data_IF_776341339141
#
_entry.id   IF_776341339141
#
_cell.length_a   1.000
_cell.length_b   1.000
_cell.length_c   1.000
_cell.angle_alpha   90.00
_cell.angle_beta   90.00
_cell.angle_gamma   90.00
#
_symmetry.space_group_name_H-M   'P 1'
#
loop_
_entity.id
_entity.type
_entity.pdbx_description
1 polymer ?
#
# COMPACT_ATOMS: atom_id res chain seq x y z
N UNK A 1 -13.28 50.65 14.87
CA UNK A 1 -13.96 49.59 15.95
C UNK A 1 -13.03 48.67 16.54
N UNK A 2 -13.00 48.38 17.72
CA UNK A 2 -12.22 46.70 17.77
C UNK A 2 -12.58 45.77 17.59
N UNK A 3 -12.25 44.75 17.69
CA UNK A 3 -12.58 43.38 17.80
C UNK A 3 -13.38 42.63 18.88
N UNK A 4 -14.58 42.36 18.93
CA UNK A 4 -15.20 42.13 20.58
C UNK A 4 -14.48 41.33 21.52
N UNK A 5 -13.44 40.89 21.41
CA UNK A 5 -12.99 39.76 22.33
C UNK A 5 -11.79 40.14 23.02
N UNK A 6 -11.77 41.52 22.59
CA UNK A 6 -10.62 41.68 23.84
C UNK A 6 -11.37 41.87 25.34
N UNK A 7 -10.66 41.18 25.97
CA UNK A 7 -11.37 40.75 27.65
C UNK A 7 -11.60 39.42 28.00
N UNK A 8 -11.37 38.23 27.48
CA UNK A 8 -12.28 36.81 27.47
C UNK A 8 -10.90 36.55 28.40
N UNK A 9 -10.66 36.85 29.78
CA UNK A 9 -9.31 35.79 30.71
C UNK A 9 -9.92 34.39 30.79
N UNK A 10 -8.21 34.19 30.52
CA UNK A 10 -8.54 32.50 29.89
C UNK A 10 -8.15 32.19 30.94
N UNK A 11 -7.69 32.33 31.94
CA UNK A 11 -8.36 32.06 33.39
C UNK A 11 -9.56 31.70 34.07
N UNK A 12 -10.43 32.63 33.64
CA UNK A 12 -11.88 32.63 34.22
C UNK A 12 -12.51 31.61 33.15
N UNK A 13 -11.95 31.49 32.03
CA UNK A 13 -13.02 30.33 30.82
C UNK A 13 -12.10 28.91 31.19
N UNK A 14 -10.88 28.61 31.86
CA UNK A 14 -10.38 27.56 32.19
C UNK A 14 -11.21 27.20 34.34
N UNK A 15 -11.28 28.10 34.43
CA UNK A 15 -11.77 28.22 36.04
C UNK A 15 -13.40 27.07 35.90
N UNK A 16 -14.16 28.42 34.87
CA UNK A 16 -15.42 27.32 34.60
C UNK A 16 -15.54 25.72 33.87
N UNK A 17 -14.05 25.61 33.14
CA UNK A 17 -14.11 24.58 32.53
C UNK A 17 -13.37 22.90 33.17
N UNK A 18 -12.52 23.80 34.69
CA UNK A 18 -12.52 22.77 35.66
C UNK A 18 -13.92 22.75 36.85
N UNK A 19 -14.55 21.83 36.13
CA UNK A 19 -15.85 21.27 36.61
C UNK A 19 -15.47 21.37 38.73
N UNK A 20 -16.08 22.69 38.91
CA UNK A 20 -16.25 22.38 40.14
C UNK A 20 -17.47 22.19 40.95
N UNK A 21 -17.85 20.54 40.92
CA UNK A 21 -19.07 20.48 41.35
C UNK A 21 -18.85 19.88 42.36
N UNK A 22 -19.60 20.53 43.67
CA UNK A 22 -19.35 20.40 45.34
C UNK A 22 -19.39 18.70 45.46
N UNK A 23 -18.49 18.16 46.51
CA UNK A 23 -18.14 16.81 46.14
C UNK A 23 -17.29 15.95 45.40
N UNK A 24 -16.40 16.85 45.19
CA UNK A 24 -15.52 16.34 43.92
C UNK A 24 -14.38 15.02 44.18
N UNK A 25 -14.28 15.30 45.68
CA UNK A 25 -13.71 13.85 46.58
C UNK A 25 -14.53 13.05 46.63
N UNK A 26 -16.21 12.74 46.84
CA UNK A 26 -16.95 11.79 46.99
C UNK A 26 -17.53 11.15 45.76
N UNK A 27 -17.51 12.30 44.26
CA UNK A 27 -17.63 11.68 43.26
C UNK A 27 -16.15 11.28 42.29
N UNK A 28 -15.03 11.33 42.74
CA UNK A 28 -13.82 10.97 42.61
C UNK A 28 -13.88 9.26 43.44
N UNK A 29 -14.06 9.58 44.48
CA UNK A 29 -14.28 8.16 45.22
C UNK A 29 -15.23 6.93 44.49
N UNK A 30 -16.27 7.66 44.22
CA UNK A 30 -17.46 6.76 44.16
C UNK A 30 -16.65 6.40 42.14
N UNK A 31 -16.45 7.15 41.78
CA UNK A 31 -15.57 7.11 40.29
C UNK A 31 -14.93 5.91 40.33
N UNK A 32 -13.36 5.92 41.21
CA UNK A 32 -12.65 5.04 41.45
C UNK A 32 -13.21 3.56 42.24
N UNK A 33 -14.39 3.78 42.49
CA UNK A 33 -14.84 2.33 42.99
C UNK A 33 -15.66 1.58 42.00
N UNK A 34 -16.12 2.52 41.30
CA UNK A 34 -17.14 2.16 40.14
C UNK A 34 -15.75 1.60 38.72
N UNK A 35 -15.02 2.35 38.57
CA UNK A 35 -13.73 1.69 37.79
C UNK A 35 -13.36 0.12 38.51
N UNK A 36 -13.27 0.16 39.91
CA UNK A 36 -12.65 -0.85 40.39
C UNK A 36 -13.71 -2.03 40.13
N UNK A 37 -15.18 -1.82 40.57
CA UNK A 37 -16.18 -2.91 40.14
C UNK A 37 -16.27 -3.00 38.65
N UNK A 38 -16.00 -2.17 38.20
CA UNK A 38 -16.36 -2.70 36.06
C UNK A 38 -14.90 -3.63 35.90
N UNK A 39 -13.79 -3.45 36.30
CA UNK A 39 -13.22 -4.56 36.29
C UNK A 39 -13.08 -5.55 37.27
N UNK A 40 -13.84 -5.81 38.16
CA UNK A 40 -14.16 -7.28 38.84
C UNK A 40 -15.34 -7.43 37.74
N UNK A 41 -16.05 -6.79 37.54
CA UNK A 41 -17.19 -7.41 36.30
C UNK A 41 -17.75 -6.76 35.53
N UNK A 42 -17.09 -7.12 34.27
CA UNK A 42 -16.77 -6.04 33.11
C UNK A 42 -18.63 -6.40 32.26
N UNK A 43 -19.15 -5.30 32.53
CA UNK A 43 -21.11 -5.22 32.09
C UNK A 43 -20.25 -5.55 30.20
N UNK A 44 -21.66 -6.62 29.89
CA UNK A 44 -21.85 -6.94 28.85
C UNK A 44 -21.84 -5.50 27.69
N UNK A 45 -22.38 -4.62 27.85
CA UNK A 45 -21.80 -3.36 27.36
C UNK A 45 -21.38 -2.04 27.52
N UNK A 46 -20.98 -1.38 26.88
CA UNK A 46 -20.04 -0.21 27.11
C UNK A 46 -20.56 0.65 28.23
N UNK A 47 -20.32 0.83 29.38
CA UNK A 47 -20.75 1.92 30.05
C UNK A 47 -20.90 3.57 29.97
N UNK A 48 -20.42 4.01 28.91
CA UNK A 48 -20.87 5.00 28.20
C UNK A 48 -20.61 4.63 26.54
N UNK A 49 -21.77 4.56 25.81
CA UNK A 49 -21.97 3.98 25.14
C UNK A 49 -21.90 4.56 23.76
N UNK A 50 -22.30 6.01 23.52
CA UNK A 50 -22.41 6.81 23.01
C UNK A 50 -20.58 7.42 22.50
N UNK A 51 -20.15 7.52 23.69
CA UNK A 51 -18.42 7.75 23.50
C UNK A 51 -17.82 6.74 23.32
N UNK A 52 -17.74 5.36 23.50
CA UNK A 52 -17.34 4.23 23.00
C UNK A 52 -17.78 3.97 21.69
N UNK A 53 -18.85 4.27 21.17
CA UNK A 53 -18.91 4.24 19.69
C UNK A 53 -18.64 5.28 18.67
N UNK A 54 -18.41 6.58 19.46
CA UNK A 54 -17.76 7.73 18.70
C UNK A 54 -15.95 7.81 18.81
N UNK A 55 -15.22 6.72 19.88
CA UNK A 55 -14.07 6.37 19.95
C UNK A 55 -13.62 5.49 18.49
N UNK A 56 -14.18 5.02 18.62
CA UNK A 56 -14.36 3.24 17.59
C UNK A 56 -14.68 3.91 16.12
N UNK A 57 -15.76 4.86 16.14
CA UNK A 57 -15.61 5.64 14.52
C UNK A 57 -14.37 6.18 14.08
N UNK A 58 -13.89 7.25 14.94
CA UNK A 58 -12.67 8.14 15.15
C UNK A 58 -11.64 6.96 15.11
N UNK A 59 -11.03 5.73 15.32
CA UNK A 59 -10.14 4.61 14.94
C UNK A 59 -10.44 4.71 13.90
N UNK A 60 -11.10 4.12 13.91
CA UNK A 60 -12.22 3.28 12.31
C UNK A 60 -11.61 4.52 11.01
N UNK A 61 -11.77 5.85 11.10
CA UNK A 61 -11.68 7.07 10.40
C UNK A 61 -9.83 7.06 10.27
N UNK A 62 -9.23 7.19 11.44
CA UNK A 62 -8.09 7.67 11.56
C UNK A 62 -7.33 6.07 10.81
N UNK A 63 -7.44 5.09 10.75
CA UNK A 63 -7.33 3.80 10.72
C UNK A 63 -7.12 4.01 8.36
N UNK A 64 -8.38 4.63 8.65
CA UNK A 64 -8.67 4.26 6.86
C UNK A 64 -7.62 5.40 6.13
N UNK A 65 -7.75 6.84 6.73
CA UNK A 65 -6.73 8.01 6.41
C UNK A 65 -5.32 7.77 6.69
N UNK A 66 -5.06 6.79 7.36
CA UNK A 66 -3.30 6.29 7.26
C UNK A 66 -2.48 5.58 6.43
N UNK A 67 -4.07 4.11 6.24
CA UNK A 67 -4.15 3.69 4.87
C UNK A 67 -3.76 4.43 3.80
N UNK A 68 -4.47 5.38 3.46
CA UNK A 68 -4.65 6.27 2.52
C UNK A 68 -3.47 6.70 2.12
N UNK A 69 -2.70 7.45 2.75
CA UNK A 69 -1.67 8.10 3.34
C UNK A 69 -0.66 7.46 2.40
N UNK A 70 -0.37 6.16 3.21
CA UNK A 70 0.76 5.50 2.77
C UNK A 70 0.66 5.01 1.76
N UNK A 71 -0.75 4.87 1.18
CA UNK A 71 -0.88 3.99 -0.30
C UNK A 71 -0.52 5.11 -1.23
N UNK A 72 -0.95 6.37 -1.06
CA UNK A 72 -0.92 7.39 -1.97
C UNK A 72 0.34 7.18 -2.74
N UNK A 73 1.50 7.10 -2.13
CA UNK A 73 2.56 7.12 -2.75
C UNK A 73 2.91 6.48 -3.82
N UNK A 74 2.36 4.84 -3.48
CA UNK A 74 2.64 4.32 -4.52
C UNK A 74 1.66 4.00 -5.40
N UNK A 75 0.37 4.53 -5.54
CA UNK A 75 -0.51 4.89 -6.29
C UNK A 75 -0.02 6.02 -7.31
N UNK A 76 1.12 6.50 -6.86
CA UNK A 76 1.53 8.33 -7.46
C UNK A 76 2.31 7.52 -8.56
N UNK A 77 3.32 6.31 -8.33
CA UNK A 77 4.13 5.88 -8.92
C UNK A 77 3.97 5.42 -9.92
N UNK A 78 2.95 4.56 -9.67
CA UNK A 78 2.25 3.91 -10.54
C UNK A 78 0.94 4.04 -11.80
N UNK A 79 0.63 5.35 -11.76
CA UNK A 79 -0.50 6.07 -12.07
C UNK A 79 -0.51 6.11 -13.68
N UNK A 80 0.69 6.37 -14.64
CA UNK A 80 0.87 6.11 -15.56
C UNK A 80 1.53 4.88 -16.01
N UNK A 81 1.46 4.25 -15.26
CA UNK A 81 2.25 2.74 -15.28
C UNK A 81 1.57 2.19 -16.75
N UNK A 82 0.48 1.90 -17.41
CA UNK A 82 -0.36 1.21 -17.87
C UNK A 82 0.07 1.70 -19.15
N UNK A 83 0.07 2.96 -19.29
CA UNK A 83 0.64 4.14 -20.60
C UNK A 83 1.86 4.59 -21.06
N UNK A 84 2.99 3.59 -20.07
CA UNK A 84 4.43 4.16 -20.48
C UNK A 84 5.25 3.41 -22.00
N UNK A 85 5.50 4.37 -22.83
CA UNK A 85 5.65 3.37 -24.46
C UNK A 85 6.42 2.29 -24.39
N UNK A 86 7.24 2.03 -23.28
CA UNK A 86 7.90 0.56 -23.16
C UNK A 86 7.33 -0.88 -23.59
N UNK A 87 6.14 -0.47 -23.49
CA UNK A 87 5.00 -1.47 -24.20
C UNK A 87 5.15 -1.72 -25.40
N UNK A 88 5.36 -0.92 -25.96
CA UNK A 88 4.85 -0.83 -27.59
C UNK A 88 6.05 -0.45 -28.38
N UNK A 89 6.92 -0.21 -27.65
CA UNK A 89 8.45 -0.05 -28.49
C UNK A 89 8.97 -0.75 -28.97
N UNK A 90 9.71 -0.60 -30.33
CA UNK A 90 10.45 -0.94 -30.90
C UNK A 90 11.87 -1.69 -30.21
N UNK A 91 12.42 -2.97 -30.57
CA UNK A 91 13.40 -3.48 -29.40
C UNK A 91 14.66 -2.44 -30.47
N UNK A 92 15.21 -1.99 -29.38
CA UNK A 92 16.48 -1.40 -29.90
C UNK A 92 17.12 -2.28 -30.60
N UNK A 93 17.77 -1.43 -32.04
CA UNK A 93 18.58 -2.66 -32.72
C UNK A 93 19.80 -2.40 -31.89
N UNK A 94 20.19 -3.53 -31.45
CA UNK A 94 21.50 -4.27 -30.79
C UNK A 94 22.60 -3.78 -31.87
N UNK A 95 23.27 -2.61 -30.92
CA UNK A 95 24.64 -2.23 -31.88
C UNK A 95 24.96 -2.80 -32.93
N UNK A 96 25.04 -3.33 -33.95
CA UNK A 96 25.84 -3.59 -35.12
C UNK A 96 25.89 -5.33 -34.75
N UNK A 97 26.04 -5.95 -35.97
CA UNK A 97 25.99 -7.30 -36.48
C UNK A 97 25.32 -8.49 -36.09
N UNK A 98 23.67 -8.57 -36.46
CA UNK A 98 23.46 -9.90 -36.54
C UNK A 98 23.41 -10.87 -35.49
N UNK A 99 24.06 -10.70 -34.21
CA UNK A 99 23.44 -11.62 -33.43
C UNK A 99 22.60 -11.24 -32.34
N UNK A 100 21.49 -12.50 -31.99
CA UNK A 100 20.37 -12.18 -30.94
C UNK A 100 21.35 -12.42 -29.67
N UNK A 101 21.92 -11.47 -29.12
CA UNK A 101 22.73 -11.54 -28.02
C UNK A 101 21.45 -11.70 -26.92
N UNK A 102 21.62 -12.54 -26.00
CA UNK A 102 20.31 -12.48 -24.99
C UNK A 102 20.19 -11.56 -24.11
N UNK A 103 19.12 -11.02 -24.88
CA UNK A 103 18.11 -10.03 -23.84
C UNK A 103 18.51 -9.47 -22.13
N UNK A 104 19.65 -8.75 -22.15
CA UNK A 104 20.15 -9.09 -20.71
C UNK A 104 18.90 -8.46 -19.78
N UNK A 105 18.69 -9.60 -18.87
CA UNK A 105 17.31 -9.46 -17.94
C UNK A 105 16.91 -8.17 -17.47
N UNK A 106 15.90 -8.07 -18.56
CA UNK A 106 15.21 -6.21 -18.23
C UNK A 106 15.25 -5.69 -16.61
N UNK A 107 16.02 -4.54 -16.31
CA UNK A 107 16.12 -4.38 -14.89
C UNK A 107 14.19 -3.98 -14.92
N UNK A 108 14.23 -3.88 -13.78
CA UNK A 108 12.52 -3.42 -13.26
C UNK A 108 13.12 -1.63 -13.20
N UNK A 109 11.85 -1.30 -14.37
CA UNK A 109 11.18 0.46 -14.02
C UNK A 109 11.48 1.24 -13.19
N UNK A 110 12.33 2.35 -13.49
CA UNK A 110 12.41 3.43 -12.32
C UNK A 110 11.20 3.39 -11.34
N UNK A 111 9.90 3.87 -11.77
CA UNK A 111 8.35 3.84 -11.19
C UNK A 111 8.53 2.64 -9.90
N UNK A 112 8.68 1.30 -10.55
CA UNK A 112 8.62 -0.14 -9.51
C UNK A 112 9.63 0.05 -8.35
N UNK A 113 10.72 0.25 -8.82
CA UNK A 113 11.79 0.26 -8.10
C UNK A 113 11.87 1.43 -6.96
N UNK A 114 11.26 2.32 -7.34
CA UNK A 114 10.76 3.46 -6.91
C UNK A 114 9.60 3.29 -5.73
N UNK A 115 8.29 2.60 -5.83
CA UNK A 115 7.85 1.35 -4.98
C UNK A 115 8.49 0.84 -4.02
N UNK A 116 9.14 -0.14 -4.90
CA UNK A 116 9.64 -1.20 -4.00
C UNK A 116 11.10 -0.81 -2.82
N UNK A 117 11.81 0.85 -3.12
CA UNK A 117 12.23 1.36 -2.08
C UNK A 117 11.70 1.67 -1.07
N UNK A 118 10.43 2.26 -1.44
CA UNK A 118 9.62 3.11 -0.42
C UNK A 118 9.24 2.06 0.83
N UNK A 119 8.50 1.20 -0.40
CA UNK A 119 8.37 -0.12 0.63
C UNK A 119 9.16 -0.69 1.86
N UNK A 120 10.15 -1.21 1.38
CA UNK A 120 11.30 -1.53 2.10
C UNK A 120 11.92 -0.41 3.51
N UNK A 121 11.44 0.82 3.11
CA UNK A 121 11.52 2.08 4.32
C UNK A 121 10.79 1.97 5.25
N UNK A 122 9.21 1.58 5.20
CA UNK A 122 8.67 2.03 5.77
C UNK A 122 8.62 1.61 7.56
N UNK A 123 9.03 0.59 7.15
CA UNK A 123 9.35 -0.32 8.95
C UNK A 123 10.10 0.92 9.58
N UNK A 124 11.35 1.19 8.80
CA UNK A 124 12.20 2.19 9.51
C UNK A 124 11.76 3.49 9.82
N UNK A 125 10.02 4.30 9.21
CA UNK A 125 9.15 5.09 9.25
C UNK A 125 8.46 5.15 10.36
N UNK A 126 8.15 3.94 11.21
CA UNK A 126 7.40 3.47 11.79
C UNK A 126 8.11 3.20 13.61
N UNK A 127 9.21 3.18 13.22
CA UNK A 127 10.33 2.89 14.82
C UNK A 127 10.22 4.16 15.20
N UNK A 128 10.50 5.15 14.76
CA UNK A 128 10.28 6.82 15.80
C UNK A 128 8.86 6.72 16.14
N UNK A 129 7.69 6.52 15.49
CA UNK A 129 6.48 6.78 15.75
C UNK A 129 6.20 5.85 17.21
N UNK A 130 7.18 4.49 17.24
CA UNK A 130 6.04 3.60 17.93
C UNK A 130 6.91 3.85 18.98
N UNK A 131 8.70 4.16 19.35
CA UNK A 131 9.48 4.59 20.15
C UNK A 131 9.26 5.43 21.12
N UNK A 132 8.11 6.69 20.13
CA UNK A 132 8.22 8.14 21.15
C UNK A 132 6.53 8.52 21.52
N UNK A 133 6.37 7.16 22.35
CA UNK A 133 5.07 7.70 22.93
C UNK A 133 4.97 8.96 23.52
N UNK A 134 3.94 10.12 23.37
CA UNK A 134 4.35 11.41 23.91
C UNK A 134 4.04 11.32 25.65
N UNK A 135 4.79 11.42 26.91
CA UNK A 135 5.47 11.79 27.73
C UNK A 135 5.01 10.41 28.82
N UNK A 136 6.30 9.49 29.07
CA UNK A 136 6.63 8.16 29.95
C UNK A 136 7.02 9.22 30.74
N UNK A 137 6.64 9.68 32.04
CA UNK A 137 7.24 10.59 32.65
C UNK A 137 8.11 9.62 33.42
N UNK A 138 9.55 10.65 33.26
CA UNK A 138 11.11 10.36 33.75
C UNK A 138 10.37 9.64 35.21
N UNK A 139 10.48 8.12 35.26
CA UNK A 139 10.56 7.15 36.77
C UNK A 139 9.55 6.14 36.42
N UNK A 140 8.47 5.63 35.36
CA UNK A 140 7.75 4.84 35.39
C UNK A 140 8.17 3.54 34.82
N UNK A 141 8.42 2.42 35.62
CA UNK A 141 8.57 1.31 35.04
C UNK A 141 8.04 1.25 33.46
N UNK A 142 9.25 0.72 33.04
CA UNK A 142 8.56 0.16 31.39
C UNK A 142 7.53 -0.82 31.72
N UNK A 143 6.41 -0.76 31.25
CA UNK A 143 5.79 -2.11 30.99
C UNK A 143 5.85 -2.93 29.54
N UNK A 144 6.55 -3.73 29.88
CA UNK A 144 7.15 -4.62 29.18
C UNK A 144 6.58 -4.99 27.68
N UNK A 145 5.08 -4.73 27.80
CA UNK A 145 3.75 -5.06 26.89
C UNK A 145 4.01 -3.95 25.89
N UNK A 146 4.46 -3.07 26.15
CA UNK A 146 3.73 -1.93 25.07
C UNK A 146 5.03 -1.75 23.98
N UNK A 147 6.32 -2.19 23.96
CA UNK A 147 7.05 -2.41 22.98
C UNK A 147 6.58 -3.38 22.08
N UNK A 148 6.53 -4.50 22.26
CA UNK A 148 6.22 -5.23 21.56
C UNK A 148 4.45 -5.62 20.98
N UNK A 149 3.96 -5.17 21.67
CA UNK A 149 2.31 -4.24 20.74
C UNK A 149 2.48 -3.36 19.72
N UNK A 150 3.40 -2.77 20.20
CA UNK A 150 3.71 -0.87 18.88
C UNK A 150 4.89 -2.11 17.85
N UNK A 151 5.38 -3.15 18.47
CA UNK A 151 6.29 -3.06 17.02
C UNK A 151 5.73 -4.15 15.94
N UNK A 152 4.35 -4.87 16.74
CA UNK A 152 3.23 -5.27 16.11
C UNK A 152 2.38 -5.33 15.05
N UNK A 153 1.70 -3.70 15.70
CA UNK A 153 1.46 -3.01 15.32
C UNK A 153 2.31 -2.49 13.69
N UNK A 154 3.28 -1.97 13.70
CA UNK A 154 4.38 -1.65 12.65
C UNK A 154 4.29 -2.74 11.43
N UNK A 155 4.49 -3.70 11.88
CA UNK A 155 4.57 -5.04 11.55
C UNK A 155 3.08 -5.15 10.07
N UNK A 156 2.01 -4.77 11.04
CA UNK A 156 0.77 -4.78 10.26
C UNK A 156 0.43 -4.49 9.29
N UNK A 157 1.08 -3.06 10.01
CA UNK A 157 0.94 -1.67 8.89
C UNK A 157 1.84 -1.99 7.67
N UNK A 158 2.40 -2.40 7.86
CA UNK A 158 3.70 -2.30 6.89
C UNK A 158 3.12 -3.78 5.56
N UNK A 159 2.80 -4.77 6.34
CA UNK A 159 2.16 -5.81 5.74
C UNK A 159 1.17 -5.12 5.28
N UNK A 160 0.04 -4.67 5.27
CA UNK A 160 -1.51 -4.09 4.57
C UNK A 160 -0.88 -3.26 4.06
N UNK A 161 0.40 -2.13 3.98
CA UNK A 161 0.87 -1.61 3.03
C UNK A 161 1.37 -1.90 1.32
N UNK A 162 2.12 -3.18 1.82
CA UNK A 162 2.89 -3.60 0.92
C UNK A 162 1.48 -5.02 -0.04
N UNK A 163 0.52 -5.46 0.68
CA UNK A 163 -0.38 -6.20 0.34
C UNK A 163 -1.38 -5.34 -0.66
N UNK A 164 -1.64 -3.88 -0.10
CA UNK A 164 -2.48 -2.76 -0.63
C UNK A 164 -1.05 -2.61 -1.84
N UNK A 165 -0.05 -2.49 -1.91
CA UNK A 165 1.05 -1.82 -3.20
C UNK A 165 0.88 -2.68 -4.50
N UNK A 166 0.74 -4.50 -3.58
CA UNK A 166 1.04 -5.83 -4.87
C UNK A 166 -0.68 -5.78 -5.23
N UNK A 167 -1.53 -5.42 -4.73
CA UNK A 167 -2.80 -5.09 -5.30
C UNK A 167 -3.19 -4.13 -6.56
N UNK A 168 -2.35 -2.66 -5.87
CA UNK A 168 -2.31 -1.49 -6.98
C UNK A 168 -1.43 -1.81 -8.35
N UNK A 169 -0.57 -2.54 -8.19
CA UNK A 169 1.07 -2.93 -9.31
C UNK A 169 -0.09 -4.20 -10.43
N UNK A 170 -0.69 -4.37 -9.73
CA UNK A 170 -1.15 -5.63 -10.05
C UNK A 170 -2.80 -5.16 -11.05
N UNK A 171 -3.21 -4.16 -10.20
CA UNK A 171 -4.46 -3.25 -11.43
C UNK A 171 -3.74 -2.45 -12.20
N UNK A 172 -2.50 -1.96 -12.20
CA UNK A 172 -1.97 -1.25 -13.26
C UNK A 172 -1.23 -2.38 -14.06
N UNK A 173 -1.02 -3.21 -13.76
CA UNK A 173 -0.35 -4.18 -14.94
C UNK A 173 -1.46 -4.55 -15.87
N UNK A 174 -3.12 -5.06 -14.77
CA UNK A 174 -4.14 -5.18 -15.75
C UNK A 174 -4.21 -4.50 -16.88
N UNK A 175 -4.17 -3.25 -16.89
CA UNK A 175 -4.76 -1.53 -17.52
C UNK A 175 -3.78 -1.70 -18.82
N UNK A 176 -2.51 -2.25 -18.67
CA UNK A 176 -1.80 -2.69 -19.66
C UNK A 176 -2.83 -2.86 -21.01
N UNK A 177 -2.46 -2.32 -22.01
CA UNK A 177 -3.09 -2.06 -23.61
C UNK A 177 -2.93 -3.32 -24.10
N UNK A 178 -1.59 -3.27 -24.76
CA UNK A 178 -0.46 -3.88 -25.58
C UNK A 178 0.79 -4.27 -25.09
N UNK A 179 1.44 -5.10 -24.74
CA UNK A 179 2.56 -5.47 -24.59
C UNK A 179 3.46 -6.54 -26.19
N UNK A 180 4.29 -5.79 -26.34
CA UNK A 180 5.62 -6.45 -27.74
C UNK A 180 6.32 -7.29 -26.95
N UNK A 181 7.04 -8.07 -27.27
CA UNK A 181 7.79 -9.22 -26.55
C UNK A 181 8.79 -8.44 -25.57
N UNK A 182 9.31 -7.10 -26.06
CA UNK A 182 10.71 -6.40 -25.14
C UNK A 182 9.28 -6.09 -24.00
N UNK A 183 8.16 -5.05 -24.28
CA UNK A 183 6.96 -4.90 -23.10
C UNK A 183 6.70 -6.02 -22.26
N UNK A 184 6.51 -7.65 -22.75
CA UNK A 184 6.52 -8.52 -21.92
C UNK A 184 7.50 -8.80 -21.04
N UNK A 185 9.19 -8.78 -21.30
CA UNK A 185 9.96 -8.95 -20.54
C UNK A 185 10.29 -7.79 -19.78
N UNK A 186 9.92 -6.74 -20.43
CA UNK A 186 9.82 -5.86 -18.87
C UNK A 186 8.75 -5.70 -17.83
N UNK A 187 7.56 -6.47 -18.60
CA UNK A 187 6.19 -6.56 -17.09
C UNK A 187 7.16 -7.62 -16.13
N UNK A 188 7.96 -8.60 -17.13
CA UNK A 188 8.17 -10.00 -16.13
C UNK A 188 9.00 -9.15 -15.08
N UNK A 189 10.15 -8.26 -15.58
CA UNK A 189 11.31 -7.49 -14.47
C UNK A 189 10.34 -7.03 -13.37
N UNK A 190 9.40 -6.34 -13.93
CA UNK A 190 8.25 -5.49 -13.11
C UNK A 190 7.90 -6.08 -11.51
N UNK A 191 7.19 -7.00 -12.46
CA UNK A 191 6.43 -7.73 -11.37
C UNK A 191 7.29 -9.30 -10.83
N UNK A 192 8.24 -9.56 -11.02
CA UNK A 192 9.46 -10.35 -10.48
C UNK A 192 9.96 -9.37 -9.53
N UNK A 193 10.59 -8.16 -9.48
CA UNK A 193 11.16 -7.39 -8.52
C UNK A 193 9.95 -7.05 -7.50
N UNK A 194 8.90 -7.22 -8.10
CA UNK A 194 7.98 -6.58 -6.68
C UNK A 194 7.38 -7.36 -5.95
N UNK A 195 7.15 -8.95 -6.48
CA UNK A 195 6.71 -10.07 -5.96
C UNK A 195 7.92 -10.74 -4.65
N UNK A 196 9.29 -10.36 -5.25
CA UNK A 196 10.16 -10.30 -3.97
C UNK A 196 10.20 -9.25 -3.39
N UNK A 197 10.03 -8.06 -3.61
CA UNK A 197 9.47 -7.37 -2.11
C UNK A 197 8.48 -7.37 -1.14
N UNK A 198 7.26 -7.48 -1.96
CA UNK A 198 6.48 -8.12 -1.14
C UNK A 198 7.00 -9.35 -0.05
N UNK A 199 7.04 -10.62 -1.07
CA UNK A 199 7.94 -12.06 -0.68
C UNK A 199 8.52 -11.16 0.58
N UNK A 200 9.77 -10.68 1.09
CA UNK A 200 10.28 -9.88 1.87
C UNK A 200 9.89 -9.78 2.78
N UNK A 201 8.51 -8.78 2.62
CA UNK A 201 7.88 -7.92 3.89
C UNK A 201 6.68 -9.16 4.07
N UNK A 202 6.59 -10.09 4.52
CA UNK A 202 6.27 -11.37 4.76
C UNK A 202 4.73 -11.15 4.03
N UNK A 203 4.84 -10.54 2.81
CA UNK A 203 3.57 -10.87 2.32
C UNK A 203 3.03 -11.76 1.16
N UNK A 204 2.05 -12.43 0.83
CA UNK A 204 1.59 -13.60 0.22
C UNK A 204 1.97 -12.29 -1.26
N UNK A 205 2.04 -13.05 -2.22
CA UNK A 205 2.20 -13.06 -3.99
C UNK A 205 0.90 -12.87 -4.47
N UNK A 206 -0.01 -11.74 -4.31
CA UNK A 206 -1.47 -11.87 -5.39
C UNK A 206 -1.47 -13.12 -6.50
N UNK A 207 -2.70 -13.70 -6.92
CA UNK A 207 -2.76 -15.30 -7.32
C UNK A 207 -2.50 -14.32 -8.81
N UNK A 208 -3.78 -12.88 -9.56
CA UNK A 208 -3.33 -12.56 -10.27
C UNK A 208 -1.73 -11.77 -10.61
N UNK A 209 -1.20 -11.24 -10.37
CA UNK A 209 -0.26 -11.10 -10.17
C UNK A 209 0.90 -11.76 -10.52
N UNK A 210 0.56 -13.29 -9.69
CA UNK A 210 1.75 -14.54 -10.07
C UNK A 210 1.19 -14.98 -11.84
N UNK A 211 0.03 -14.80 -12.11
CA UNK A 211 -0.58 -15.24 -13.39
C UNK A 211 -0.16 -14.22 -14.88
N UNK A 212 -0.34 -12.92 -14.31
CA UNK A 212 0.60 -12.06 -15.04
C UNK A 212 2.04 -12.24 -15.40
N UNK A 213 2.43 -12.96 -14.20
CA UNK A 213 4.28 -12.52 -14.34
C UNK A 213 4.45 -14.39 -15.08
N UNK A 214 4.22 -15.09 -15.27
CA UNK A 214 4.06 -16.31 -15.51
C UNK A 214 3.66 -16.16 -17.30
N UNK A 215 2.44 -15.59 -17.56
CA UNK A 215 2.21 -15.15 -19.12
C UNK A 215 3.27 -14.15 -19.52
N UNK A 216 3.59 -13.07 -19.04
CA UNK A 216 4.82 -12.43 -19.44
C UNK A 216 6.00 -12.73 -19.74
N UNK A 217 6.58 -14.10 -18.93
CA UNK A 217 7.17 -14.55 -18.83
C UNK A 217 7.89 -15.52 -20.27
N UNK A 218 6.41 -16.07 -20.52
CA UNK A 218 6.02 -16.87 -21.76
C UNK A 218 6.20 -16.68 -23.02
N UNK A 219 6.42 -18.07 -24.15
CA UNK A 219 6.67 -17.04 -25.26
C UNK A 219 5.23 -17.44 -25.95
N UNK A 220 5.27 -16.32 -26.95
CA UNK A 220 4.03 -16.42 -27.39
C UNK A 220 2.83 -17.33 -28.26
N UNK A 221 3.77 -18.88 -28.23
CA UNK A 221 3.23 -19.79 -28.49
C UNK A 221 2.85 -20.63 -27.05
N UNK A 222 3.57 -20.54 -26.02
CA UNK A 222 3.01 -21.16 -25.01
C UNK A 222 2.32 -20.17 -23.73
N UNK A 223 2.49 -19.19 -24.21
CA UNK A 223 1.78 -18.05 -23.12
C UNK A 223 -0.22 -18.97 -22.38
N UNK A 224 -0.96 -19.37 -23.37
CA UNK A 224 -1.92 -20.18 -23.14
C UNK A 224 -1.84 -21.04 -22.33
N UNK A 225 -0.79 -21.98 -22.31
CA UNK A 225 -0.43 -23.07 -21.25
C UNK A 225 0.42 -22.42 -20.01
N UNK A 226 1.21 -21.44 -20.07
CA UNK A 226 1.57 -20.99 -18.88
C UNK A 226 0.99 -20.20 -17.85
N UNK A 227 -0.14 -19.66 -18.19
CA UNK A 227 -1.61 -18.84 -18.01
C UNK A 227 -2.48 -19.90 -17.22
N UNK A 228 -2.51 -21.52 -17.60
CA UNK A 228 -3.70 -22.47 -17.45
C UNK A 228 -3.53 -22.72 -16.07
N UNK A 229 -5.07 -22.54 -15.45
CA UNK A 229 -4.96 -22.64 -13.51
C UNK A 229 -4.79 -21.51 -12.73
N UNK A 230 -4.26 -20.51 -13.54
CA UNK A 230 -4.38 -19.39 -12.67
C UNK A 230 -5.35 -18.47 -12.91
N UNK A 231 -5.07 -17.18 -12.06
CA UNK A 231 -5.95 -15.86 -12.27
C UNK A 231 -6.77 -15.78 -13.18
N UNK A 232 -8.15 -16.36 -13.54
CA UNK A 232 -8.60 -16.10 -15.20
C UNK A 232 -9.01 -14.58 -15.43
N UNK A 233 -8.85 -13.51 -14.90
CA UNK A 233 -8.95 -11.88 -15.45
C UNK A 233 -7.18 -11.26 -15.44
N UNK A 234 -6.74 -12.01 -15.17
CA UNK A 234 -4.85 -12.09 -15.25
C UNK A 234 -4.60 -12.70 -16.31
N UNK A 235 -5.21 -13.45 -16.82
CA UNK A 235 -4.77 -14.79 -17.85
C UNK A 235 -5.61 -14.27 -19.33
N UNK A 236 -6.49 -13.66 -19.35
CA UNK A 236 -7.56 -13.29 -20.10
C UNK A 236 -6.38 -11.59 -20.70
N UNK A 237 -5.91 -11.29 -20.05
CA UNK A 237 -5.50 -9.62 -20.09
C UNK A 237 -4.34 -10.05 -20.22
N UNK A 238 -3.24 -10.72 -20.16
CA UNK A 238 -2.01 -11.24 -20.48
C UNK A 238 -2.16 -11.44 -22.46
N UNK A 239 -2.75 -12.41 -22.80
CA UNK A 239 -3.57 -13.17 -23.74
C UNK A 239 -3.98 -12.04 -24.46
N UNK A 240 -4.73 -11.05 -24.49
CA UNK A 240 -4.99 -9.95 -25.02
C UNK A 240 -4.32 -8.86 -25.50
N UNK A 241 -2.79 -8.53 -24.18
CA UNK A 241 -2.12 -7.65 -24.38
C UNK A 241 -1.30 -8.43 -25.34
N UNK A 242 -0.81 -9.50 -25.59
CA UNK A 242 0.02 -10.36 -26.61
C UNK A 242 -0.66 -10.26 -28.18
N UNK A 243 -1.76 -10.64 -27.86
CA UNK A 243 -2.48 -10.21 -29.35
C UNK A 243 -2.48 -9.10 -30.25
N UNK A 244 -2.79 -8.18 -29.27
CA UNK A 244 -2.68 -6.93 -29.81
C UNK A 244 -1.89 -6.42 -30.37
N UNK A 245 -0.47 -7.41 -29.79
CA UNK A 245 1.20 -6.61 -30.23
C UNK A 245 0.91 -7.17 -31.38
N UNK A 246 0.55 -8.46 -31.64
CA UNK A 246 1.13 -9.22 -32.96
C UNK A 246 0.23 -8.33 -33.77
N UNK A 247 -1.84 -8.32 -33.66
CA UNK A 247 -2.06 -7.85 -35.06
C UNK A 247 -1.20 -6.28 -35.31
N UNK A 248 -0.88 -5.46 -34.69
CA UNK A 248 0.13 -3.94 -34.72
C UNK A 248 1.07 -4.52 -35.42
N UNK A 249 1.76 -5.52 -35.09
CA UNK A 249 3.24 -5.63 -35.94
C UNK A 249 2.97 -6.40 -37.33
N UNK A 250 1.95 -7.19 -37.55
CA UNK A 250 1.46 -7.22 -38.63
C UNK A 250 0.64 -6.43 -39.70
N UNK A 251 -0.09 -5.29 -39.13
CA UNK A 251 -0.28 -3.64 -39.83
C UNK A 251 0.74 -3.28 -40.02
N UNK A 252 1.94 -3.03 -39.53
CA UNK A 252 2.97 -1.89 -39.86
C UNK A 252 3.39 -2.58 -40.83
N UNK A 253 4.00 -3.81 -40.42
CA UNK A 253 4.51 -5.02 -41.99
C UNK A 253 4.06 -4.61 -43.65
N UNK A 254 2.79 -4.75 -43.70
CA UNK A 254 1.47 -4.62 -44.61
C UNK A 254 1.71 -3.53 -45.11
N UNK A 255 1.89 -2.07 -44.15
CA UNK A 255 1.96 -0.65 -44.68
C UNK A 255 3.17 -0.53 -45.14
N UNK A 256 4.11 -1.13 -44.45
CA UNK A 256 5.30 -0.86 -45.10
C UNK A 256 5.72 -1.29 -46.41
N UNK A 257 4.88 -2.65 -46.83
CA UNK A 257 5.17 -3.18 -48.16
C UNK A 257 4.45 -2.31 -49.35
N UNK A 258 2.88 -1.59 -48.92
CA UNK A 258 2.29 -0.84 -49.86
C UNK A 258 3.17 0.13 -50.30
N UNK A 259 3.53 0.86 -49.60
CA UNK A 259 4.63 2.29 -49.94
C UNK A 259 6.25 1.85 -50.48
N UNK A 260 6.75 0.82 -50.55
CA UNK A 260 7.77 0.40 -51.23
C UNK A 260 7.36 -0.43 -52.76
#
# INVERSE_FOLDING_TARGET
GAPPYAGADVGAVLARLRLRAPGRAEHRAALEELLVALEADAPAEPVLPCMSARAAAFDKAADVLVYDVLSSRVRRHLEDYAHLPVWDAPAEPSGGAGFEMPTFSAYPQACVTAVGEYLLMLPQQFEPLLGAGPSSPVGAPASSGGDVDDTRLASEWVARVAGGAAATATEAALAIEVANDAGAAQLAADLEYLSNVVAALGVAVPPAMRTLLQGATASASEVRSACDGGDARAAAAVLKMRRRALEKAEAAEKGAASQA
#
